data_IF_466842125462
#
_entry.id   IF_466842125462
#
_cell.length_a   1.000
_cell.length_b   1.000
_cell.length_c   1.000
_cell.angle_alpha   90.00
_cell.angle_beta   90.00
_cell.angle_gamma   90.00
#
_symmetry.space_group_name_H-M   'P 1'
#
loop_
_entity.id
_entity.type
_entity.pdbx_description
1 polymer ?
#
# COMPACT_ATOMS: atom_id res chain seq x y z
N UNK A 1 3.03 15.86 -29.03
CA UNK A 1 3.89 16.04 -27.95
C UNK A 1 3.26 14.70 -27.91
N UNK A 2 4.78 14.02 -26.92
CA UNK A 2 4.69 12.90 -26.47
C UNK A 2 4.28 12.90 -25.12
N UNK A 3 2.81 12.77 -24.81
CA UNK A 3 1.93 12.48 -23.42
C UNK A 3 2.86 11.90 -22.21
N UNK A 4 3.42 12.66 -21.35
CA UNK A 4 4.25 12.25 -20.37
C UNK A 4 3.69 10.75 -19.81
N UNK A 5 3.84 9.43 -19.57
CA UNK A 5 3.19 8.77 -18.94
C UNK A 5 3.40 8.89 -17.49
N UNK A 6 2.04 8.31 -16.66
CA UNK A 6 1.55 8.41 -15.83
C UNK A 6 2.42 8.17 -14.84
N UNK A 7 2.66 7.75 -13.69
CA UNK A 7 3.30 7.22 -12.70
C UNK A 7 2.87 6.64 -11.49
N UNK A 8 2.86 5.27 -11.31
CA UNK A 8 2.24 5.15 -10.25
C UNK A 8 3.28 4.37 -9.18
N UNK A 9 3.35 4.78 -7.65
CA UNK A 9 4.07 3.85 -7.10
C UNK A 9 3.21 2.96 -5.85
N UNK A 10 3.61 1.70 -6.00
CA UNK A 10 3.10 0.77 -5.44
C UNK A 10 3.87 0.56 -4.35
N UNK A 11 2.59 0.32 -2.66
CA UNK A 11 3.60 1.02 -1.57
C UNK A 11 3.36 -0.27 -0.72
N UNK A 12 4.13 -0.93 -0.23
CA UNK A 12 3.36 -2.08 0.82
C UNK A 12 4.49 -2.47 1.95
N UNK A 13 4.28 -2.50 3.06
CA UNK A 13 5.41 -2.77 4.35
C UNK A 13 6.13 -3.94 4.30
N UNK A 14 5.52 -5.20 3.37
CA UNK A 14 6.47 -6.23 3.25
C UNK A 14 6.79 -6.79 1.58
N UNK A 15 7.50 -7.47 0.71
CA UNK A 15 7.54 -8.11 -0.63
C UNK A 15 6.30 -8.64 -0.59
N UNK A 16 6.14 -9.64 0.31
CA UNK A 16 5.37 -10.70 -0.13
C UNK A 16 3.79 -10.66 0.31
N UNK A 17 3.64 -8.82 0.46
CA UNK A 17 2.52 -8.74 -0.17
C UNK A 17 2.33 -8.08 -1.37
N UNK A 18 3.50 -7.84 -1.96
CA UNK A 18 3.14 -7.88 -3.75
C UNK A 18 3.57 -8.62 -3.85
N UNK A 19 4.20 -10.17 -3.67
CA UNK A 19 4.11 -11.12 -4.09
C UNK A 19 2.68 -11.81 -4.32
N UNK A 20 1.99 -11.93 -3.30
CA UNK A 20 0.56 -12.65 -3.26
C UNK A 20 -0.52 -11.88 -3.26
N UNK A 21 -0.54 -10.37 -3.53
CA UNK A 21 -1.61 -9.90 -3.80
C UNK A 21 -1.79 -8.82 -4.81
N UNK A 22 -0.30 -8.33 -5.31
CA UNK A 22 -0.29 -7.05 -5.72
C UNK A 22 0.10 -7.58 -7.74
N UNK A 23 0.94 -8.35 -7.81
CA UNK A 23 1.15 -8.68 -9.32
C UNK A 23 0.17 -8.91 -10.31
N UNK A 24 -1.33 -9.26 -9.76
CA UNK A 24 -2.14 -8.87 -11.09
C UNK A 24 -2.61 -7.17 -11.29
N UNK A 25 -2.14 -6.24 -10.23
CA UNK A 25 -2.77 -4.85 -10.20
C UNK A 25 -1.16 -3.92 -10.95
N UNK A 26 -0.77 -4.38 -10.91
CA UNK A 26 0.66 -3.86 -11.60
C UNK A 26 0.46 -4.49 -12.62
N UNK A 27 0.31 -5.88 -13.23
CA UNK A 27 -0.05 -6.01 -14.67
C UNK A 27 -0.90 -4.85 -15.35
N UNK A 28 -1.96 -4.87 -14.89
CA UNK A 28 -3.56 -4.30 -15.03
C UNK A 28 -3.11 -2.48 -15.26
N UNK A 29 -2.32 -2.24 -14.04
CA UNK A 29 -1.59 -0.40 -14.22
C UNK A 29 -0.85 -0.48 -15.75
N UNK A 30 -0.34 -1.68 -15.78
CA UNK A 30 1.08 -1.46 -17.01
C UNK A 30 -0.03 -1.31 -18.44
N UNK A 31 -0.89 -2.59 -18.56
CA UNK A 31 -1.54 -2.80 -19.10
C UNK A 31 -2.81 -1.01 -19.84
N UNK A 32 -2.54 -0.14 -18.90
CA UNK A 32 -3.55 1.20 -18.83
C UNK A 32 -2.82 2.04 -19.06
N UNK A 33 -1.25 1.44 -19.30
CA UNK A 33 -0.47 2.87 -20.02
C UNK A 33 0.40 3.11 -18.91
N UNK A 34 0.47 3.09 -17.57
CA UNK A 34 1.13 3.45 -16.14
C UNK A 34 2.65 3.23 -16.21
N UNK A 35 3.60 3.59 -16.07
CA UNK A 35 4.96 3.33 -15.21
C UNK A 35 4.66 3.13 -13.89
N UNK A 36 4.55 1.77 -13.77
CA UNK A 36 4.50 1.14 -12.33
C UNK A 36 5.85 0.88 -11.65
N UNK A 37 6.09 1.74 -10.27
CA UNK A 37 7.13 1.36 -9.51
C UNK A 37 6.77 0.98 -8.24
N UNK A 38 7.45 -0.37 -7.17
CA UNK A 38 7.32 -0.77 -5.98
C UNK A 38 8.25 -0.17 -5.17
N UNK A 39 7.57 -0.10 -3.96
CA UNK A 39 8.48 0.04 -2.73
C UNK A 39 7.93 -1.08 -1.93
N UNK A 40 8.97 -1.89 -1.10
CA UNK A 40 8.69 -2.48 0.18
C UNK A 40 9.83 -3.04 0.90
N UNK A 41 9.99 -3.51 2.24
CA UNK A 41 10.79 -4.15 2.56
C UNK A 41 11.03 -5.66 2.40
N UNK A 42 12.14 -5.85 1.45
CA UNK A 42 12.63 -6.88 1.05
C UNK A 42 13.50 -7.77 1.74
N UNK A 43 13.95 -7.55 2.54
CA UNK A 43 15.02 -7.90 3.79
C UNK A 43 14.05 -8.14 5.01
N UNK A 44 12.71 -7.62 5.96
CA UNK A 44 12.55 -7.85 7.10
C UNK A 44 11.20 -8.27 6.81
N UNK A 45 10.70 -9.24 7.41
CA UNK A 45 8.94 -8.97 7.96
C UNK A 45 8.31 -10.14 6.96
N UNK A 46 8.70 -10.49 5.83
CA UNK A 46 8.09 -11.31 4.62
C UNK A 46 7.42 -12.42 5.57
N UNK A 47 6.70 -13.31 5.49
CA UNK A 47 5.99 -14.39 5.05
C UNK A 47 6.13 -15.43 4.03
N UNK A 48 7.68 -15.06 3.09
CA UNK A 48 8.03 -15.78 2.21
C UNK A 48 9.79 -15.71 2.72
N UNK A 49 10.44 -16.61 1.77
CA UNK A 49 11.65 -17.56 2.11
C UNK A 49 12.62 -16.13 1.03
N UNK A 50 13.51 -16.29 1.54
CA UNK A 50 14.55 -15.59 0.53
C UNK A 50 14.43 -15.79 -0.94
N UNK A 51 14.42 -16.96 -1.08
CA UNK A 51 14.61 -17.40 -2.66
C UNK A 51 13.39 -16.98 -3.40
N UNK A 52 12.26 -16.78 -2.74
CA UNK A 52 10.65 -16.41 -3.07
C UNK A 52 11.16 -15.23 -3.44
N UNK A 53 12.06 -13.89 -2.10
CA UNK A 53 12.11 -12.68 -2.44
C UNK A 53 12.82 -12.81 -3.59
N UNK A 54 14.06 -13.26 -3.74
CA UNK A 54 14.97 -12.82 -4.91
C UNK A 54 14.13 -13.29 -6.66
N UNK A 55 12.85 -14.62 -6.40
CA UNK A 55 12.09 -14.41 -7.78
C UNK A 55 11.20 -13.46 -8.13
N UNK A 56 10.79 -13.04 -6.85
CA UNK A 56 9.75 -11.49 -7.35
C UNK A 56 10.78 -10.36 -7.20
N UNK A 57 11.99 -10.14 -7.00
CA UNK A 57 12.39 -9.10 -7.75
C UNK A 57 12.92 -9.45 -9.52
N UNK A 58 13.30 -10.86 -9.82
CA UNK A 58 13.47 -11.26 -11.03
C UNK A 58 12.25 -10.64 -11.82
N UNK A 59 11.08 -11.15 -11.09
CA UNK A 59 9.90 -10.93 -12.12
C UNK A 59 9.71 -9.54 -12.13
N UNK A 60 9.43 -8.79 -11.08
CA UNK A 60 9.51 -7.08 -11.52
C UNK A 60 10.19 -6.70 -12.31
N UNK A 61 11.73 -6.97 -12.20
CA UNK A 61 12.73 -6.58 -13.28
C UNK A 61 12.41 -6.97 -14.87
N UNK A 62 11.76 -8.43 -14.98
CA UNK A 62 11.22 -8.93 -15.96
C UNK A 62 10.15 -7.75 -16.81
N UNK A 63 9.53 -7.30 -15.83
CA UNK A 63 8.17 -6.69 -16.73
C UNK A 63 8.53 -5.12 -16.39
N UNK A 64 9.58 -5.17 -16.39
CA UNK A 64 10.29 -3.70 -16.46
C UNK A 64 9.55 -2.41 -15.42
N UNK A 65 9.24 -3.03 -14.20
CA UNK A 65 8.71 -2.64 -12.98
C UNK A 65 10.11 -2.29 -11.85
N UNK A 66 10.42 -1.12 -11.60
CA UNK A 66 11.23 -0.45 -10.92
C UNK A 66 11.40 -0.78 -9.45
N UNK A 67 11.81 -1.00 -8.50
CA UNK A 67 11.99 -1.38 -7.37
C UNK A 67 12.78 -0.78 -6.02
N UNK A 68 12.29 -0.79 -5.12
CA UNK A 68 13.18 -0.18 -4.05
C UNK A 68 12.97 -0.67 -2.92
N UNK A 69 14.13 -0.93 -1.84
CA UNK A 69 14.37 -1.93 -1.02
C UNK A 69 13.59 -0.43 0.51
N UNK A 70 12.73 -0.52 1.04
CA UNK A 70 12.06 0.36 1.99
C UNK A 70 12.03 -0.06 3.40
N UNK A 71 12.63 0.52 4.37
CA UNK A 71 13.01 0.01 5.61
C UNK A 71 11.97 0.01 6.70
N UNK A 72 10.60 -0.55 6.18
CA UNK A 72 9.11 -0.19 7.07
C UNK A 72 9.13 -1.85 7.48
N UNK A 73 8.85 -1.05 9.04
CA UNK A 73 8.28 -2.02 10.17
C UNK A 73 7.56 -2.15 10.22
N UNK A 74 6.87 -3.58 10.44
CA UNK A 74 5.46 -4.44 10.77
C UNK A 74 4.78 -3.71 12.00
N UNK A 75 5.68 -3.33 13.04
CA UNK A 75 4.87 -2.68 14.41
C UNK A 75 5.31 -1.78 14.68
N UNK A 76 4.00 -0.63 15.13
CA UNK A 76 3.80 0.74 14.93
C UNK A 76 5.31 0.74 15.86
N UNK A 77 5.48 0.47 17.39
CA UNK A 77 5.88 0.45 18.36
C UNK A 77 7.58 0.83 18.06
N UNK A 78 7.83 0.60 16.65
CA UNK A 78 9.24 0.58 16.15
C UNK A 78 9.46 2.16 15.46
N UNK A 79 9.44 2.99 16.76
CA UNK A 79 9.40 4.52 16.40
C UNK A 79 10.34 4.89 15.49
N UNK A 80 11.55 4.45 15.66
CA UNK A 80 13.01 4.91 14.70
C UNK A 80 12.40 4.07 13.47
N UNK A 81 12.34 2.81 13.63
CA UNK A 81 12.32 2.36 12.04
C UNK A 81 11.14 3.02 11.16
N UNK A 82 9.53 3.79 11.80
CA UNK A 82 9.08 4.37 11.05
C UNK A 82 9.39 5.71 10.49
N UNK A 83 9.99 6.60 11.60
CA UNK A 83 10.59 7.79 10.88
C UNK A 83 11.72 7.46 10.17
N UNK A 84 12.69 6.39 9.85
CA UNK A 84 13.29 6.07 8.50
C UNK A 84 12.60 5.70 7.29
N UNK A 85 11.90 4.81 7.74
CA UNK A 85 11.05 4.58 6.60
C UNK A 85 10.15 5.66 5.72
N UNK A 86 9.58 6.56 7.01
CA UNK A 86 8.92 7.80 6.33
C UNK A 86 9.87 9.22 5.50
N UNK A 87 11.22 8.63 6.31
CA UNK A 87 11.91 9.97 5.29
C UNK A 87 12.50 9.09 4.16
N UNK A 88 12.50 7.88 3.94
CA UNK A 88 13.14 7.22 2.80
C UNK A 88 12.09 7.30 1.45
N UNK A 89 11.02 7.55 2.59
CA UNK A 89 9.75 7.62 1.34
C UNK A 89 9.38 8.77 0.68
N UNK A 90 9.69 10.01 2.04
CA UNK A 90 9.84 11.56 1.41
C UNK A 90 10.92 11.85 0.18
N UNK A 91 12.04 11.05 0.45
CA UNK A 91 13.39 11.07 -0.27
C UNK A 91 12.84 10.70 -1.54
N UNK A 92 12.57 9.24 -2.04
CA UNK A 92 11.96 8.88 -3.50
C UNK A 92 10.90 9.57 -3.94
N UNK A 93 9.90 10.20 -3.44
CA UNK A 93 8.90 10.90 -4.27
C UNK A 93 9.16 11.87 -4.20
N UNK A 94 10.25 12.74 -3.55
CA UNK A 94 10.96 14.35 -4.27
C UNK A 94 12.03 13.50 -5.53
N UNK A 95 12.86 12.91 -5.28
CA UNK A 95 13.86 12.42 -6.40
C UNK A 95 12.65 11.87 -7.60
N UNK A 96 11.71 11.33 -7.40
CA UNK A 96 10.80 10.55 -8.71
C UNK A 96 9.47 11.38 -8.43
N UNK A 97 9.14 11.89 -9.76
CA UNK A 97 7.45 12.30 -9.57
C UNK A 97 5.82 11.50 -10.14
N UNK A 98 5.77 11.26 -8.82
CA UNK A 98 4.16 10.12 -8.73
C UNK A 98 3.13 11.15 -9.08
N UNK A 99 2.48 10.32 -9.63
CA UNK A 99 0.75 10.69 -9.91
C UNK A 99 -0.16 10.34 -8.80
N UNK A 100 0.52 8.76 -9.04
CA UNK A 100 -0.30 8.41 -7.67
C UNK A 100 0.39 7.08 -6.55
N UNK A 101 -0.01 7.21 -5.75
CA UNK A 101 0.70 5.99 -4.13
C UNK A 101 -0.40 5.04 -4.30
N UNK A 102 -0.61 4.26 -4.77
CA UNK A 102 -1.02 2.94 -4.53
C UNK A 102 -0.81 2.24 -3.27
N UNK A 103 -1.54 2.40 -2.13
CA UNK A 103 -0.60 1.50 -0.70
C UNK A 103 -1.52 0.59 0.01
N UNK A 104 -0.80 -0.29 0.84
CA UNK A 104 -1.24 -1.54 1.32
C UNK A 104 -0.82 -1.31 2.64
N UNK A 105 -1.44 -2.42 3.49
CA UNK A 105 -1.05 -2.71 4.72
C UNK A 105 -0.85 -1.08 5.55
N UNK A 106 -1.42 -1.49 6.94
CA UNK A 106 -1.51 -0.40 7.61
C UNK A 106 -0.67 0.81 8.12
N UNK A 107 0.36 0.40 8.24
CA UNK A 107 1.78 0.96 8.97
C UNK A 107 2.26 1.38 7.23
N UNK A 108 2.25 0.97 6.36
CA UNK A 108 2.92 1.02 5.01
C UNK A 108 1.69 2.07 4.25
N UNK A 109 0.42 1.94 4.83
CA UNK A 109 -0.56 2.46 4.34
C UNK A 109 -0.75 4.16 5.03
N UNK A 110 -0.57 4.05 6.57
CA UNK A 110 -0.57 4.87 7.75
C UNK A 110 0.79 6.23 6.55
N UNK A 111 2.30 5.54 6.43
CA UNK A 111 3.72 6.26 6.14
C UNK A 111 3.37 6.68 4.52
N UNK A 112 2.75 6.18 3.83
CA UNK A 112 2.63 6.57 2.41
C UNK A 112 1.79 7.66 2.45
N UNK A 113 0.01 7.77 2.98
CA UNK A 113 -0.45 8.57 3.07
C UNK A 113 -0.50 9.84 3.74
N UNK A 114 0.53 9.73 4.93
CA UNK A 114 0.98 11.02 5.29
C UNK A 114 1.89 11.50 4.36
N UNK A 115 3.02 10.93 3.70
CA UNK A 115 4.06 11.46 2.76
C UNK A 115 3.12 12.10 1.21
N UNK A 116 2.00 11.01 0.94
CA UNK A 116 1.52 11.49 -0.22
C UNK A 116 0.87 13.38 0.08
N UNK A 117 0.03 13.24 1.06
CA UNK A 117 -0.26 14.31 1.54
C UNK A 117 0.69 15.58 2.28
N UNK A 118 1.47 15.46 2.34
CA UNK A 118 2.77 16.31 2.42
C UNK A 118 3.37 16.77 1.39
N UNK A 119 3.35 15.87 0.05
CA UNK A 119 3.70 15.82 -1.55
C UNK A 119 2.72 16.47 -2.29
N UNK A 120 1.30 15.97 -1.71
CA UNK A 120 0.37 16.80 -2.79
C UNK A 120 0.31 15.90 -4.17
N UNK A 121 0.48 14.10 -3.64
CA UNK A 121 0.15 13.16 -4.64
C UNK A 121 -1.35 12.29 -3.76
N UNK A 122 -1.77 12.11 -5.19
CA UNK A 122 -2.99 11.37 -4.76
C UNK A 122 -2.87 10.07 -4.33
N UNK A 123 -3.58 9.48 -3.32
CA UNK A 123 -3.47 8.24 -3.20
C UNK A 123 -5.13 7.58 -3.19
N UNK A 124 -4.44 6.06 -3.63
CA UNK A 124 -5.29 4.47 -3.32
C UNK A 124 -4.70 4.30 -2.31
N UNK A 125 -5.78 3.79 -0.97
CA UNK A 125 -5.62 2.84 -0.05
C UNK A 125 -6.55 1.85 -0.41
N UNK A 126 -5.71 0.06 -0.54
CA UNK A 126 -6.55 -0.75 -0.05
C UNK A 126 -6.32 -1.47 0.98
N UNK A 127 -7.42 -1.61 1.95
CA UNK A 127 -7.07 -2.21 3.05
C UNK A 127 -7.81 -3.15 3.17
N UNK A 128 -7.12 -4.02 3.65
CA UNK A 128 -7.05 -6.16 3.54
C UNK A 128 -7.60 -6.39 4.88
N UNK A 129 -8.61 -5.32 5.63
CA UNK A 129 -8.83 -5.55 7.05
C UNK A 129 -8.39 -4.75 7.84
N UNK A 130 -9.77 -3.75 8.40
CA UNK A 130 -9.18 -2.73 9.85
C UNK A 130 -9.02 -3.88 10.99
N UNK A 131 -8.01 -3.47 11.78
CA UNK A 131 -8.02 -3.62 13.23
C UNK A 131 -9.02 -3.39 14.40
N UNK A 132 -10.32 -2.51 14.22
CA UNK A 132 -11.41 -2.42 14.55
C UNK A 132 -12.66 -2.45 13.62
N UNK A 133 -13.02 -3.89 14.12
CA UNK A 133 -14.44 -4.30 13.74
C UNK A 133 -14.98 -4.57 14.65
N UNK A 134 -16.34 -5.14 14.41
CA UNK A 134 -17.20 -5.67 15.32
C UNK A 134 -17.13 -6.69 16.12
N UNK A 135 -16.42 -6.45 17.72
CA UNK A 135 -15.97 -7.99 18.37
C UNK A 135 -14.36 -7.16 18.63
N UNK A 136 -13.66 -6.45 17.47
CA UNK A 136 -12.50 -6.42 18.21
C UNK A 136 -11.87 -5.75 19.64
N UNK A 137 -11.04 -6.26 20.22
CA UNK A 137 -10.39 -5.52 21.50
C UNK A 137 -10.71 -4.19 21.70
N UNK A 138 -11.02 -3.55 22.66
CA UNK A 138 -11.30 -1.71 22.84
C UNK A 138 -9.90 -1.38 21.96
N UNK A 139 -8.21 -1.63 22.96
CA UNK A 139 -7.32 -1.29 22.16
C UNK A 139 -7.01 -1.05 21.07
N UNK A 140 -7.88 -1.90 19.98
CA UNK A 140 -7.53 -1.75 18.68
C UNK A 140 -8.74 -0.66 18.34
N UNK A 141 -9.86 -0.41 18.92
CA UNK A 141 -10.39 0.91 18.63
C UNK A 141 -9.95 2.25 19.17
N UNK A 142 -9.03 2.57 20.29
CA UNK A 142 -8.49 3.06 20.71
C UNK A 142 -7.17 3.56 19.73
N UNK A 143 -6.62 3.19 19.61
CA UNK A 143 -5.14 2.52 18.73
C UNK A 143 -5.50 3.52 17.17
N UNK A 144 -5.80 2.54 16.60
CA UNK A 144 -6.30 2.29 15.25
C UNK A 144 -6.91 2.98 14.68
N UNK A 145 -8.34 3.02 14.83
CA UNK A 145 -9.97 3.78 14.27
C UNK A 145 -9.15 5.38 14.48
N UNK A 146 -8.74 6.16 15.09
CA UNK A 146 -8.55 7.62 15.12
C UNK A 146 -6.83 8.21 14.25
N UNK A 147 -6.44 7.03 14.29
CA UNK A 147 -4.96 7.23 13.16
C UNK A 147 -6.41 6.98 11.76
N UNK A 148 -6.92 6.20 11.41
CA UNK A 148 -7.62 5.83 10.32
C UNK A 148 -8.12 6.95 10.18
N UNK A 149 -9.53 7.50 10.82
CA UNK A 149 -10.49 8.20 10.69
C UNK A 149 -9.54 9.61 10.15
N UNK A 150 -8.50 9.74 10.72
CA UNK A 150 -7.30 11.27 10.24
C UNK A 150 -6.63 11.15 8.82
N UNK A 151 -5.97 9.52 8.54
CA UNK A 151 -5.70 9.42 7.38
C UNK A 151 -6.74 9.02 6.38
N UNK A 152 -8.04 8.79 6.70
CA UNK A 152 -8.51 8.90 5.43
C UNK A 152 -9.10 10.31 4.63
N UNK A 153 -8.77 11.18 5.45
CA UNK A 153 -9.16 12.80 5.07
C UNK A 153 -8.04 13.09 3.92
N UNK A 154 -6.78 12.38 4.01
CA UNK A 154 -5.67 12.20 3.15
C UNK A 154 -5.57 11.30 1.52
N UNK A 155 -6.78 10.72 1.88
CA UNK A 155 -7.19 9.38 0.88
C UNK A 155 -7.73 9.36 -0.12
N UNK A 156 -8.20 9.35 -1.45
CA UNK A 156 -8.74 9.85 -2.61
C UNK A 156 -9.50 8.48 -2.96
N UNK A 157 -8.80 7.65 -2.82
CA UNK A 157 -9.46 6.30 -3.08
C UNK A 157 -8.92 5.01 -1.74
N UNK A 158 -10.19 4.52 -1.31
CA UNK A 158 -10.40 3.59 -0.34
C UNK A 158 -11.05 2.34 -0.84
N UNK A 159 -10.42 1.51 -0.96
CA UNK A 159 -10.70 0.13 -1.21
C UNK A 159 -10.82 -0.69 -0.07
N UNK A 160 -12.03 -1.61 0.07
CA UNK A 160 -12.16 -2.57 0.89
C UNK A 160 -12.41 -3.98 0.25
N UNK A 161 -12.45 -5.23 1.18
CA UNK A 161 -12.09 -6.38 0.71
C UNK A 161 -12.98 -6.74 1.11
N UNK A 162 -14.10 -6.49 1.69
CA UNK A 162 -15.30 -7.05 2.63
C UNK A 162 -16.20 -5.88 2.83
N UNK A 163 -17.68 -6.52 3.21
CA UNK A 163 -18.68 -5.69 3.79
C UNK A 163 -18.76 -5.24 4.87
N UNK A 164 -18.46 -5.73 6.19
CA UNK A 164 -17.94 -4.85 7.58
C UNK A 164 -17.07 -3.64 7.32
N UNK A 165 -16.22 -3.75 6.62
CA UNK A 165 -15.12 -2.71 6.09
C UNK A 165 -15.89 -1.75 5.63
N UNK A 166 -15.94 -1.97 4.56
CA UNK A 166 -16.91 -1.24 3.02
C UNK A 166 -18.33 -0.36 4.21
N UNK A 167 -18.69 -1.14 4.89
CA UNK A 167 -19.83 -0.66 5.47
C UNK A 167 -19.77 1.01 6.45
N UNK A 168 -18.33 -0.03 7.55
CA UNK A 168 -17.93 0.93 8.44
C UNK A 168 -16.94 2.22 7.85
N UNK A 169 -16.32 2.02 6.59
CA UNK A 169 -15.52 2.85 6.10
C UNK A 169 -16.42 4.02 5.57
N UNK A 170 -17.71 3.67 4.74
CA UNK A 170 -18.46 4.64 4.15
C UNK A 170 -19.37 5.53 5.62
N UNK A 171 -19.86 5.05 6.55
CA UNK A 171 -20.12 5.46 7.88
C UNK A 171 -19.13 6.65 8.73
N UNK A 172 -17.77 5.92 8.68
CA UNK A 172 -17.04 6.47 10.13
C UNK A 172 -15.46 7.11 9.17
N UNK A 173 -15.51 6.91 7.98
CA UNK A 173 -13.69 7.34 7.30
C UNK A 173 -14.70 8.60 6.49
N UNK A 174 -13.48 9.03 5.53
CA UNK A 174 -13.41 10.55 5.61
C UNK A 174 -13.14 10.25 3.93
N UNK A 175 -12.66 9.35 3.23
CA UNK A 175 -11.73 9.09 1.90
C UNK A 175 -13.11 9.81 0.65
N UNK A 176 -12.34 10.77 -0.20
CA UNK A 176 -13.05 11.19 -1.11
C UNK A 176 -13.82 10.32 -2.03
N UNK A 177 -13.39 9.11 -1.85
CA UNK A 177 -14.33 7.90 -2.80
C UNK A 177 -13.82 6.51 -2.11
N UNK A 178 -15.20 5.58 -1.82
CA UNK A 178 -15.08 4.44 -0.88
C UNK A 178 -15.46 3.52 -1.59
N UNK A 179 -14.74 1.90 -2.32
CA UNK A 179 -15.22 0.86 -3.05
C UNK A 179 -14.77 -0.16 -2.10
N UNK A 180 -16.09 -1.09 -2.72
CA UNK A 180 -15.69 -2.59 -2.55
C UNK A 180 -15.48 -3.37 -3.49
N UNK A 181 -14.27 -4.23 -3.70
CA UNK A 181 -14.22 -5.22 -4.19
C UNK A 181 -14.39 -6.85 -3.41
N UNK A 182 -14.74 -7.77 -4.45
CA UNK A 182 -14.79 -9.44 -3.52
C UNK A 182 -13.28 -10.17 -3.55
N UNK A 183 -12.72 -9.45 -2.20
CA UNK A 183 -11.49 -9.89 -2.62
C UNK A 183 -10.71 -9.22 -2.84
N UNK A 184 -9.64 -9.90 -3.15
CA UNK A 184 -8.37 -9.68 -3.80
C UNK A 184 -7.92 -10.47 -4.85
N UNK A 185 -8.42 -11.84 -5.47
CA UNK A 185 -8.10 -12.88 -5.75
C UNK A 185 -7.03 -13.79 -5.36
N UNK A 186 -7.64 -14.95 -6.10
CA UNK A 186 -6.55 -15.82 -5.90
C UNK A 186 -5.82 -16.32 -7.38
N UNK A 187 -4.68 -16.36 -7.26
CA UNK A 187 -3.73 -17.22 -8.46
C UNK A 187 -3.83 -18.66 -8.73
N UNK A 188 -5.04 -19.41 -9.46
CA UNK A 188 -5.76 -20.84 -9.21
C UNK A 188 -4.31 -21.37 -9.82
N UNK A 189 -3.40 -21.09 -10.49
CA UNK A 189 -2.38 -21.74 -11.04
C UNK A 189 -0.91 -21.45 -10.13
N UNK A 190 -1.13 -20.90 -8.90
CA UNK A 190 -0.66 -21.08 -7.74
C UNK A 190 -0.96 -22.34 -6.63
N UNK A 191 -1.86 -23.18 -6.78
CA UNK A 191 -2.43 -24.04 -6.60
C UNK A 191 -2.64 -25.29 -6.63
#
# INVERSE_FOLDING_TARGET
MKHRKLKVLMVASVASMIDQFNMPNICLLQSMGYEVHVVCNFKEGNTCDEKQIRKLQQKLTKQKVTWYQWDCPRHILAVQKCFTAYRQLMCLTQMKHYDWLHCHSPIGGALARIVAHKRSIRVIYTAHGFHFYKGAPLKNWILYYPAEKILSRWTDVLITVNDEDYKLAKRKLKAKKTYKIPGVGIDMDRF
#
